data_IF_922639412324
#
_entry.id   IF_922639412324
#
_cell.length_a   1.000
_cell.length_b   1.000
_cell.length_c   1.000
_cell.angle_alpha   90.00
_cell.angle_beta   90.00
_cell.angle_gamma   90.00
#
_symmetry.space_group_name_H-M   'P 1'
#
loop_
_entity.id
_entity.type
_entity.pdbx_description
1 polymer ?
#
# COMPACT_ATOMS: atom_id res chain seq x y z
N UNK A 1 20.45 -2.71 -21.64
CA UNK A 1 21.47 -2.97 -22.93
C UNK A 1 22.96 -2.90 -22.27
N UNK A 2 24.04 -2.12 -21.78
CA UNK A 2 25.23 -2.59 -21.51
C UNK A 2 25.52 -3.81 -20.79
N UNK A 3 24.69 -4.16 -20.02
CA UNK A 3 25.05 -5.26 -18.74
C UNK A 3 24.45 -6.75 -19.39
N UNK A 4 23.59 -6.54 -20.27
CA UNK A 4 22.53 -7.90 -21.31
C UNK A 4 23.68 -8.39 -22.31
N UNK A 5 24.45 -7.45 -22.86
CA UNK A 5 25.25 -7.11 -23.99
C UNK A 5 26.62 -8.23 -23.93
N UNK A 6 26.78 -7.13 -22.25
CA UNK A 6 28.24 -7.99 -21.88
C UNK A 6 27.88 -9.24 -21.51
N UNK A 7 26.93 -9.93 -21.00
CA UNK A 7 26.84 -11.46 -20.61
C UNK A 7 26.51 -12.05 -21.77
N UNK A 8 26.16 -11.76 -23.21
CA UNK A 8 26.30 -12.18 -24.39
C UNK A 8 27.39 -12.54 -24.68
N UNK A 9 28.38 -11.59 -24.70
CA UNK A 9 30.13 -11.54 -25.09
C UNK A 9 30.61 -12.49 -24.15
N UNK A 10 30.55 -12.44 -23.35
CA UNK A 10 30.71 -13.63 -22.18
C UNK A 10 30.46 -14.86 -22.21
N UNK A 11 29.44 -15.37 -23.54
CA UNK A 11 28.74 -16.59 -23.90
C UNK A 11 27.59 -17.27 -23.32
N UNK A 12 26.41 -16.08 -23.13
CA UNK A 12 25.64 -16.77 -22.39
C UNK A 12 24.26 -17.07 -23.23
N UNK A 13 24.08 -17.99 -23.14
CA UNK A 13 22.53 -18.76 -23.80
C UNK A 13 21.71 -18.12 -23.76
N UNK A 14 21.74 -17.76 -22.24
CA UNK A 14 19.72 -16.72 -21.56
C UNK A 14 20.61 -16.24 -20.90
N UNK A 15 19.68 -15.28 -20.76
CA UNK A 15 19.81 -13.73 -20.46
C UNK A 15 18.21 -13.30 -19.61
N UNK A 16 18.13 -13.60 -17.86
CA UNK A 16 17.14 -13.65 -17.31
C UNK A 16 17.07 -11.98 -16.60
N UNK A 17 15.92 -11.50 -16.73
CA UNK A 17 16.35 -10.05 -16.10
C UNK A 17 15.20 -10.19 -14.60
N UNK A 18 16.11 -10.72 -13.93
CA UNK A 18 15.51 -9.85 -12.24
C UNK A 18 14.69 -8.37 -12.39
N UNK A 19 13.34 -7.91 -12.51
CA UNK A 19 13.11 -6.49 -12.54
C UNK A 19 11.83 -6.85 -11.32
N UNK A 20 12.14 -5.28 -10.69
CA UNK A 20 11.32 -4.53 -10.03
C UNK A 20 11.03 -3.12 -10.11
N UNK A 21 10.27 -3.29 -11.48
CA UNK A 21 10.05 -2.37 -12.51
C UNK A 21 8.35 -1.65 -12.48
N UNK A 22 7.37 -3.17 -12.37
CA UNK A 22 6.57 -2.94 -12.62
C UNK A 22 5.76 -2.58 -13.87
N UNK A 23 5.05 -1.58 -14.21
CA UNK A 23 4.99 -1.36 -15.50
C UNK A 23 5.77 -1.07 -16.44
N UNK A 24 7.48 -0.43 -15.92
CA UNK A 24 8.61 -0.43 -16.94
C UNK A 24 8.98 -1.78 -16.86
N UNK A 25 8.43 -3.35 -16.95
CA UNK A 25 9.27 -4.48 -17.27
C UNK A 25 8.87 -4.28 -19.01
N UNK A 26 7.86 -3.70 -19.66
CA UNK A 26 7.59 -3.08 -21.00
C UNK A 26 9.01 -2.22 -21.87
N UNK A 27 9.69 -1.46 -20.58
CA UNK A 27 10.75 -0.51 -21.46
C UNK A 27 11.57 -1.06 -20.95
N UNK A 28 11.98 -2.05 -20.00
CA UNK A 28 13.25 -3.12 -20.20
C UNK A 28 12.99 -3.60 -21.39
N UNK A 29 12.44 -4.82 -21.50
CA UNK A 29 12.12 -5.59 -22.95
C UNK A 29 12.37 -4.55 -24.06
N UNK A 30 12.06 -3.19 -24.39
CA UNK A 30 12.04 -2.51 -25.52
C UNK A 30 13.62 -2.23 -25.55
N UNK A 31 14.32 -2.02 -24.33
CA UNK A 31 15.92 -1.42 -24.50
C UNK A 31 16.75 -2.34 -23.92
N UNK A 32 16.89 -3.83 -23.80
CA UNK A 32 17.75 -5.15 -23.13
C UNK A 32 17.22 -6.12 -24.05
N UNK A 33 18.24 -6.69 -24.62
CA UNK A 33 18.55 -8.18 -25.23
C UNK A 33 18.15 -9.10 -23.95
N UNK A 34 17.38 -9.46 -23.43
CA UNK A 34 16.91 -10.60 -22.41
C UNK A 34 15.66 -11.65 -23.19
N UNK A 35 16.01 -12.90 -22.56
CA UNK A 35 15.27 -13.97 -23.07
C UNK A 35 13.79 -14.09 -22.07
N UNK A 36 13.91 -13.49 -21.20
CA UNK A 36 12.81 -13.83 -19.84
C UNK A 36 13.18 -12.11 -18.85
N UNK A 37 11.97 -11.96 -18.30
CA UNK A 37 10.97 -11.07 -17.57
C UNK A 37 10.89 -11.87 -16.05
N UNK A 38 11.15 -11.78 -14.99
CA UNK A 38 10.29 -12.08 -13.93
C UNK A 38 10.60 -10.71 -13.21
N UNK A 39 9.38 -10.45 -13.23
CA UNK A 39 8.88 -8.88 -12.85
C UNK A 39 8.44 -9.05 -11.64
N UNK A 40 8.03 -7.71 -10.55
CA UNK A 40 7.62 -7.33 -9.33
C UNK A 40 7.25 -6.14 -9.42
N UNK A 41 7.13 -5.45 -7.96
CA UNK A 41 6.90 -4.08 -7.74
C UNK A 41 5.00 -4.04 -7.72
N UNK A 42 4.06 -4.06 -8.75
CA UNK A 42 3.12 -4.17 -8.63
C UNK A 42 2.17 -5.46 -8.43
N UNK A 43 1.59 -5.97 -7.74
CA UNK A 43 1.10 -6.76 -6.45
C UNK A 43 -0.12 -7.66 -8.02
N UNK A 44 -0.33 -7.08 -8.81
CA UNK A 44 -0.96 -8.17 -9.56
C UNK A 44 -0.29 -8.95 -10.25
N UNK A 45 -0.98 -9.91 -10.62
CA UNK A 45 -0.09 -11.40 -11.40
C UNK A 45 0.06 -10.86 -12.87
N UNK A 46 1.10 -11.12 -13.82
CA UNK A 46 1.21 -10.75 -15.09
C UNK A 46 1.75 -12.64 -15.55
N UNK A 47 1.45 -12.55 -16.88
CA UNK A 47 1.87 -13.95 -17.78
C UNK A 47 1.70 -13.65 -19.13
N UNK A 48 2.85 -12.91 -19.94
CA UNK A 48 2.23 -12.46 -20.98
C UNK A 48 3.89 -12.45 -21.91
N UNK A 49 3.75 -12.10 -23.13
CA UNK A 49 4.40 -12.00 -24.03
C UNK A 49 4.88 -10.64 -24.46
N UNK A 50 5.92 -9.56 -24.43
CA UNK A 50 6.18 -8.64 -24.99
C UNK A 50 7.30 -8.34 -25.90
N UNK A 51 7.28 -8.24 -26.75
CA UNK A 51 8.23 -8.21 -28.27
C UNK A 51 8.94 -9.42 -28.42
N UNK A 52 8.43 -10.82 -27.89
CA UNK A 52 8.83 -12.22 -28.15
C UNK A 52 9.58 -12.24 -26.72
N UNK A 53 9.29 -11.67 -25.93
CA UNK A 53 10.11 -11.66 -24.30
C UNK A 53 9.27 -12.50 -23.44
N UNK A 54 8.77 -13.38 -22.58
CA UNK A 54 8.22 -13.66 -21.64
C UNK A 54 8.55 -13.13 -20.60
N UNK A 55 7.39 -12.47 -19.92
CA UNK A 55 7.03 -11.61 -18.40
C UNK A 55 6.00 -12.59 -17.59
N UNK A 56 7.06 -12.93 -16.93
CA UNK A 56 6.27 -13.82 -15.65
C UNK A 56 6.13 -12.72 -13.80
N UNK A 57 5.17 -12.27 -13.31
CA UNK A 57 4.99 -11.45 -12.31
C UNK A 57 4.04 -12.50 -11.09
N UNK A 58 4.16 -13.25 -9.89
CA UNK A 58 3.29 -13.91 -8.95
C UNK A 58 2.08 -13.11 -8.13
N UNK A 59 2.44 -11.64 -8.50
CA UNK A 59 1.37 -10.95 -7.74
C UNK A 59 2.26 -11.08 -6.73
N UNK A 60 1.58 -10.84 -5.60
CA UNK A 60 2.06 -10.72 -4.29
C UNK A 60 1.53 -11.77 -2.98
N UNK A 61 2.15 -11.34 -1.87
CA UNK A 61 1.99 -12.51 -0.38
C UNK A 61 1.91 -13.89 -0.71
N UNK A 62 2.99 -14.72 -1.98
CA UNK A 62 3.07 -15.49 -2.09
C UNK A 62 1.65 -16.80 -2.67
N UNK A 63 0.83 -16.11 -2.77
CA UNK A 63 -0.50 -16.61 -3.48
C UNK A 63 -0.20 -17.79 -4.62
N UNK A 64 0.79 -17.52 -5.33
CA UNK A 64 1.49 -17.81 -6.78
C UNK A 64 2.61 -18.18 -6.62
N UNK A 65 2.76 -18.83 -7.47
CA UNK A 65 4.37 -19.57 -7.85
C UNK A 65 4.41 -19.85 -8.79
N UNK A 66 5.48 -19.24 -10.18
CA UNK A 66 5.64 -19.50 -11.60
C UNK A 66 6.59 -20.33 -11.70
N UNK A 67 6.50 -21.44 -11.86
CA UNK A 67 8.22 -22.47 -12.18
C UNK A 67 7.97 -22.37 -13.74
N UNK A 68 9.43 -21.59 -14.01
CA UNK A 68 9.81 -21.57 -15.46
C UNK A 68 10.87 -22.47 -15.76
N UNK A 69 10.66 -22.99 -17.05
CA UNK A 69 10.89 -24.51 -17.15
C UNK A 69 11.18 -23.79 -18.77
N UNK A 70 12.88 -23.55 -18.73
CA UNK A 70 14.06 -23.00 -19.88
C UNK A 70 14.15 -24.65 -20.40
N UNK A 71 13.51 -24.55 -21.86
CA UNK A 71 14.54 -25.40 -23.12
C UNK A 71 15.25 -25.20 -23.93
N UNK A 72 16.17 -25.51 -25.00
CA UNK A 72 16.72 -25.21 -26.39
C UNK A 72 16.13 -24.23 -26.86
N UNK A 73 14.98 -24.55 -27.03
CA UNK A 73 13.75 -23.65 -27.95
C UNK A 73 12.79 -23.05 -27.65
N UNK A 74 12.56 -23.12 -26.33
CA UNK A 74 11.36 -22.06 -25.40
C UNK A 74 11.65 -22.06 -24.13
N UNK A 75 10.51 -21.37 -23.86
CA UNK A 75 10.55 -21.20 -22.06
C UNK A 75 8.78 -21.03 -22.03
N UNK A 76 8.79 -22.21 -21.00
CA UNK A 76 7.31 -22.71 -20.49
C UNK A 76 7.25 -21.98 -18.93
N UNK A 77 5.80 -21.32 -18.78
CA UNK A 77 5.66 -20.84 -17.58
C UNK A 77 4.15 -21.97 -16.96
N UNK A 78 4.65 -22.05 -15.72
CA UNK A 78 3.86 -22.62 -15.15
C UNK A 78 3.14 -22.16 -13.84
N UNK A 79 1.64 -21.73 -13.92
CA UNK A 79 1.16 -21.37 -12.63
C UNK A 79 0.88 -22.65 -11.16
N UNK A 80 1.28 -22.05 -10.11
CA UNK A 80 0.95 -22.99 -9.05
C UNK A 80 0.62 -21.94 -8.08
N UNK A 81 -0.85 -22.29 -7.24
CA UNK A 81 -1.59 -21.35 -6.23
C UNK A 81 -1.29 -22.41 -5.60
N UNK A 82 -0.27 -21.79 -4.39
CA UNK A 82 0.34 -22.16 -3.09
C UNK A 82 -1.27 -22.79 -2.31
N UNK A 83 -2.40 -22.26 -2.06
CA UNK A 83 -3.42 -22.65 -1.80
C UNK A 83 -3.77 -24.54 -1.76
N UNK A 84 -3.37 -24.80 -3.16
CA UNK A 84 -3.65 -26.20 -3.76
C UNK A 84 -2.85 -27.14 -3.04
N UNK A 85 -1.59 -26.61 -2.15
CA UNK A 85 -0.59 -27.60 -1.83
C UNK A 85 -0.84 -27.55 0.09
N UNK A 86 -0.16 -28.55 0.76
CA UNK A 86 -0.11 -28.64 1.84
C UNK A 86 1.15 -27.89 2.97
N UNK A 87 1.26 -27.22 3.50
CA UNK A 87 2.19 -26.68 3.90
C UNK A 87 2.92 -27.44 5.04
N UNK A 88 4.19 -27.19 4.62
CA UNK A 88 5.26 -27.94 5.82
C UNK A 88 5.18 -27.90 7.05
N UNK A 89 4.77 -29.35 7.57
CA UNK A 89 4.96 -29.23 8.78
C UNK A 89 6.07 -28.94 9.40
N UNK A 90 6.73 -28.43 9.51
CA UNK A 90 8.03 -28.67 10.08
C UNK A 90 8.43 -26.87 10.02
N UNK A 91 8.15 -26.45 8.90
CA UNK A 91 7.87 -24.60 8.42
C UNK A 91 7.05 -24.31 9.37
N UNK A 92 5.52 -24.83 9.19
CA UNK A 92 4.95 -24.26 10.33
C UNK A 92 5.05 -24.41 11.80
N UNK A 93 5.69 -25.31 12.28
CA UNK A 93 5.77 -24.93 13.37
C UNK A 93 7.28 -24.37 13.86
N UNK A 94 8.31 -24.03 13.35
CA UNK A 94 8.97 -23.34 13.16
C UNK A 94 8.68 -21.48 13.20
N UNK A 95 7.66 -21.55 12.57
CA UNK A 95 6.75 -19.89 12.18
C UNK A 95 6.10 -19.63 13.52
N UNK A 96 5.25 -20.64 13.58
CA UNK A 96 4.75 -20.58 14.85
C UNK A 96 5.04 -20.41 16.27
N UNK A 97 6.15 -21.36 16.68
CA UNK A 97 7.33 -20.92 17.48
C UNK A 97 7.96 -19.43 17.65
N UNK A 98 8.06 -18.61 16.62
CA UNK A 98 8.74 -17.37 16.09
C UNK A 98 7.80 -16.26 16.48
N UNK A 99 6.69 -16.46 16.08
CA UNK A 99 5.12 -15.70 16.65
C UNK A 99 5.18 -15.37 17.78
N UNK A 100 4.96 -16.88 18.42
CA UNK A 100 4.49 -16.65 20.14
C UNK A 100 6.17 -16.48 20.76
N UNK A 101 7.62 -16.83 20.28
CA UNK A 101 8.57 -16.16 21.03
C UNK A 101 8.41 -14.81 20.93
N UNK A 102 8.03 -13.65 19.90
CA UNK A 102 7.91 -12.30 19.35
C UNK A 102 6.60 -11.92 19.99
N UNK A 103 5.51 -12.82 20.97
CA UNK A 103 4.58 -11.78 21.65
C UNK A 103 3.34 -11.84 20.60
N UNK A 104 2.99 -11.71 19.25
CA UNK A 104 2.81 -11.55 18.27
C UNK A 104 1.11 -11.56 17.77
N UNK A 105 1.40 -13.47 19.16
CA UNK A 105 -0.42 -13.60 19.44
C UNK A 105 -1.27 -12.61 20.37
N UNK A 106 -0.20 -12.22 21.13
CA UNK A 106 -0.94 -11.58 22.33
C UNK A 106 -2.01 -10.04 21.54
N UNK A 107 -3.36 -11.01 22.43
CA UNK A 107 -4.68 -10.18 22.14
C UNK A 107 -4.93 -8.52 22.73
N UNK A 108 -4.46 -7.62 21.91
CA UNK A 108 -4.39 -6.13 22.80
C UNK A 108 -6.05 -5.61 22.48
N UNK A 109 -6.77 -5.72 21.84
CA UNK A 109 -8.20 -5.48 21.48
C UNK A 109 -9.37 -6.50 21.33
N UNK A 110 -10.53 -5.73 21.48
CA UNK A 110 -11.48 -6.47 20.58
C UNK A 110 -12.40 -5.64 19.59
N UNK A 111 -12.81 -6.22 18.52
CA UNK A 111 -13.55 -5.28 17.68
C UNK A 111 -14.96 -5.67 17.90
N UNK A 112 -16.24 -5.44 17.63
CA UNK A 112 -17.40 -5.53 17.20
C UNK A 112 -17.54 -6.73 16.35
N UNK A 113 -17.08 -6.31 15.09
CA UNK A 113 -17.36 -6.89 13.95
C UNK A 113 -15.54 -6.93 12.82
N UNK A 114 -15.02 -8.02 12.37
CA UNK A 114 -14.08 -7.91 11.36
C UNK A 114 -13.54 -6.80 10.75
N UNK A 115 -12.78 -6.05 10.28
CA UNK A 115 -12.38 -5.37 9.30
C UNK A 115 -11.80 -5.79 7.83
N UNK A 116 -12.64 -5.81 6.99
CA UNK A 116 -12.12 -6.03 5.46
C UNK A 116 -10.85 -5.23 5.34
N UNK A 117 -9.81 -5.70 4.72
CA UNK A 117 -8.92 -5.27 4.33
C UNK A 117 -8.54 -5.61 2.64
N UNK A 118 -9.53 -6.46 2.12
CA UNK A 118 -9.24 -6.48 0.55
C UNK A 118 -8.76 -5.08 -0.08
N UNK A 119 -7.95 -5.45 -1.63
CA UNK A 119 -7.21 -4.39 -2.05
C UNK A 119 -8.64 -2.99 -2.73
N UNK A 120 -9.93 -3.92 -2.95
CA UNK A 120 -11.10 -3.23 -3.68
C UNK A 120 -11.64 -2.51 -2.40
N UNK A 121 -11.75 -2.69 -1.10
CA UNK A 121 -12.17 -2.41 -0.09
C UNK A 121 -11.38 -0.78 0.20
N UNK A 122 -9.68 -1.52 0.72
CA UNK A 122 -8.93 -0.08 0.51
C UNK A 122 -8.93 0.81 -0.14
N UNK A 123 -9.07 0.36 -1.77
CA UNK A 123 -8.99 1.39 -3.13
C UNK A 123 -10.08 2.35 -3.24
N UNK A 124 -11.32 1.73 -2.46
CA UNK A 124 -12.54 1.89 -2.79
C UNK A 124 -13.21 3.79 -2.59
N UNK A 125 -12.22 3.93 -1.40
CA UNK A 125 -12.29 5.11 -0.60
C UNK A 125 -12.45 4.53 1.14
N UNK A 126 -13.01 5.41 1.60
CA UNK A 126 -13.72 5.53 2.89
C UNK A 126 -13.65 3.65 3.58
N UNK A 127 -12.72 3.61 4.18
CA UNK A 127 -12.92 2.07 4.88
C UNK A 127 -12.53 2.52 6.58
N UNK A 128 -13.17 1.04 7.16
CA UNK A 128 -12.80 0.76 8.59
C UNK A 128 -11.85 0.88 9.12
N UNK A 129 -10.79 0.12 8.16
CA UNK A 129 -9.11 -0.51 8.52
C UNK A 129 -8.27 0.89 8.19
N UNK A 130 -8.65 1.81 7.13
CA UNK A 130 -8.32 3.02 6.96
C UNK A 130 -8.29 3.84 8.02
N UNK A 131 -9.49 3.96 8.35
CA UNK A 131 -10.19 4.92 9.93
C UNK A 131 -9.47 4.71 10.84
N UNK A 132 -9.90 3.55 10.99
CA UNK A 132 -8.38 2.81 12.45
C UNK A 132 -7.17 3.31 12.65
N UNK A 133 -6.33 3.31 11.28
CA UNK A 133 -4.57 3.26 11.04
C UNK A 133 -4.31 4.93 11.25
N UNK A 134 -5.66 5.86 10.25
CA UNK A 134 -5.15 6.91 10.52
C UNK A 134 -5.63 7.53 11.94
N UNK A 135 -6.69 7.06 13.02
CA UNK A 135 -7.07 7.50 13.67
C UNK A 135 -5.89 7.09 14.98
N UNK A 136 -5.31 5.72 15.14
CA UNK A 136 -3.71 5.43 15.88
C UNK A 136 -2.69 6.97 15.12
N UNK A 137 -2.65 7.01 14.22
CA UNK A 137 -1.38 7.96 13.80
C UNK A 137 -1.43 9.52 14.58
N UNK A 138 -2.87 9.77 14.31
CA UNK A 138 -3.60 10.92 14.64
C UNK A 138 -3.24 11.04 16.13
N UNK A 139 -3.88 10.26 17.33
CA UNK A 139 -3.87 9.97 18.35
C UNK A 139 -2.28 10.23 19.20
N UNK A 140 -1.51 8.84 18.44
CA UNK A 140 -0.10 8.71 18.88
C UNK A 140 0.42 9.97 18.82
N UNK A 141 0.49 10.70 17.64
CA UNK A 141 1.52 12.18 17.54
C UNK A 141 1.14 13.40 17.86
N UNK A 142 -0.95 13.64 18.24
CA UNK A 142 -1.79 14.86 18.39
C UNK A 142 -1.15 15.56 17.41
N UNK A 143 -1.54 15.26 16.29
CA UNK A 143 -1.47 15.75 14.98
C UNK A 143 -2.80 16.23 14.78
N UNK A 144 -3.24 17.61 13.94
CA UNK A 144 -4.61 17.58 13.23
C UNK A 144 -5.12 16.75 12.50
N UNK A 145 -4.10 16.31 11.64
CA UNK A 145 -4.60 15.14 10.88
C UNK A 145 -3.89 13.77 10.41
N UNK A 146 -4.31 12.74 10.91
CA UNK A 146 -3.80 11.53 10.33
C UNK A 146 -3.90 11.50 8.68
N UNK A 147 -2.91 10.76 7.84
CA UNK A 147 -2.77 10.52 6.53
C UNK A 147 -2.32 8.59 6.70
N UNK A 148 -2.68 7.95 5.93
CA UNK A 148 -2.82 6.41 5.72
C UNK A 148 -2.50 6.13 4.25
N UNK A 149 -1.97 6.30 3.61
CA UNK A 149 -2.11 5.97 2.23
C UNK A 149 -2.21 4.25 2.17
N UNK A 150 -3.20 4.23 1.01
CA UNK A 150 -4.16 3.06 0.49
C UNK A 150 -3.10 1.70 0.23
N UNK A 151 -2.13 1.67 -0.62
CA UNK A 151 -0.71 1.25 -0.50
C UNK A 151 0.15 0.93 0.20
N UNK A 152 0.04 1.22 1.45
CA UNK A 152 1.07 0.85 2.83
C UNK A 152 0.10 0.45 3.67
N UNK A 153 -1.66 0.30 3.03
CA UNK A 153 -2.31 -0.78 4.09
C UNK A 153 -2.32 -2.58 3.13
N UNK A 154 -2.05 -3.33 3.98
CA UNK A 154 -1.52 -5.03 2.80
C UNK A 154 -2.70 -5.58 3.43
N UNK A 155 -3.10 -5.93 1.97
CA UNK A 155 -4.46 -6.80 1.86
C UNK A 155 -3.99 -8.23 2.33
N UNK A 156 -4.93 -9.00 2.83
CA UNK A 156 -4.71 -10.20 3.43
C UNK A 156 -6.41 -10.38 3.99
N UNK A 157 -6.40 -11.21 4.82
CA UNK A 157 -7.92 -11.89 5.71
C UNK A 157 -8.45 -11.04 6.49
N UNK A 158 -9.62 -10.61 6.56
CA UNK A 158 -10.07 -9.75 7.64
C UNK A 158 -9.48 -9.71 8.63
N UNK A 159 -9.07 -8.62 10.15
CA UNK A 159 -8.72 -8.53 10.96
C UNK A 159 -9.60 -8.53 12.09
N UNK A 160 -9.41 -9.47 13.11
CA UNK A 160 -10.64 -9.28 14.19
C UNK A 160 -11.52 -10.73 14.47
N UNK A 161 -12.12 -10.39 15.03
CA UNK A 161 -13.00 -9.52 15.94
C UNK A 161 -11.96 -9.37 17.30
N UNK A 162 -10.75 -10.83 17.48
CA UNK A 162 -9.75 -10.17 18.26
C UNK A 162 -8.68 -9.81 17.60
N UNK A 163 -7.98 -8.46 17.87
CA UNK A 163 -7.25 -7.88 17.27
C UNK A 163 -5.61 -8.19 18.00
N UNK A 164 -5.09 -8.94 17.69
CA UNK A 164 -3.82 -9.37 18.32
C UNK A 164 -2.58 -8.28 17.32
N UNK A 165 -1.49 -8.28 18.33
CA UNK A 165 -0.19 -7.75 17.68
C UNK A 165 0.32 -7.85 16.66
N UNK A 166 0.31 -9.24 15.78
CA UNK A 166 0.20 -10.14 14.56
C UNK A 166 -0.62 -9.14 13.27
N UNK A 167 -1.66 -9.03 13.58
CA UNK A 167 -2.71 -8.47 13.40
C UNK A 167 -1.83 -7.28 12.83
N UNK A 168 -1.96 -5.81 13.74
CA UNK A 168 -1.88 -4.77 13.54
C UNK A 168 -0.36 -4.45 12.51
N UNK A 169 0.94 -5.22 12.66
CA UNK A 169 1.75 -5.59 12.44
C UNK A 169 1.57 -6.14 10.50
N UNK A 170 0.61 -7.06 10.74
CA UNK A 170 0.32 -7.52 8.98
C UNK A 170 -0.06 -6.50 8.45
N UNK A 171 -0.86 -5.66 8.86
CA UNK A 171 -1.50 -3.99 8.38
C UNK A 171 -0.68 -2.92 7.91
N UNK A 172 0.43 -3.03 8.65
CA UNK A 172 1.51 -2.20 8.34
C UNK A 172 2.38 -2.70 8.57
N UNK A 173 3.32 -3.66 7.39
CA UNK A 173 4.44 -3.98 7.92
C UNK A 173 5.70 -3.86 7.86
N UNK A 174 5.98 -2.21 7.84
CA UNK A 174 6.96 -0.88 7.37
C UNK A 174 7.79 -1.16 8.69
N UNK A 175 8.97 -1.12 9.02
CA UNK A 175 9.75 -0.65 9.64
C UNK A 175 10.06 0.97 9.67
N UNK A 176 9.20 1.41 8.76
CA UNK A 176 9.33 2.89 8.56
C UNK A 176 8.75 3.71 9.84
N UNK A 177 9.18 4.92 10.28
CA UNK A 177 8.79 5.33 11.77
C UNK A 177 7.25 5.92 11.45
N UNK A 178 6.63 6.59 11.89
CA UNK A 178 5.46 7.31 12.47
C UNK A 178 6.33 9.03 12.28
N UNK A 179 5.46 9.79 10.96
CA UNK A 179 6.46 11.52 10.96
C UNK A 179 5.16 12.38 11.25
N UNK A 180 5.94 13.20 11.81
CA UNK A 180 4.82 14.30 11.46
C UNK A 180 5.33 15.36 10.58
N UNK A 181 4.52 16.21 9.39
CA UNK A 181 4.45 17.01 8.40
C UNK A 181 4.03 18.24 8.73
N UNK A 182 4.66 19.39 8.75
CA UNK A 182 4.33 21.16 8.78
C UNK A 182 3.54 21.46 7.51
N UNK A 183 2.66 21.39 7.40
CA UNK A 183 2.52 21.96 5.76
C UNK A 183 1.39 23.03 6.42
N UNK A 184 1.16 24.06 5.03
CA UNK A 184 0.27 25.10 4.81
C UNK A 184 -0.77 23.95 4.23
N UNK A 185 -2.07 25.22 4.86
CA UNK A 185 -3.60 24.75 4.14
C UNK A 185 -3.36 24.81 2.79
N UNK A 186 -2.93 25.20 1.70
CA UNK A 186 -2.67 25.27 0.57
C UNK A 186 -1.75 23.86 0.05
N UNK A 187 -0.72 23.30 0.75
CA UNK A 187 -0.54 22.34 0.27
C UNK A 187 -1.05 21.17 1.29
N UNK A 188 -1.96 21.04 2.34
CA UNK A 188 -2.69 19.81 2.86
C UNK A 188 -3.52 19.77 1.46
N UNK A 189 -4.09 20.95 1.04
CA UNK A 189 -5.32 20.49 -0.15
C UNK A 189 -4.65 19.97 -1.43
N UNK A 190 -3.45 20.20 -2.25
CA UNK A 190 -2.60 19.49 -2.75
C UNK A 190 -2.37 17.93 -2.50
N UNK A 191 -2.37 17.64 -0.96
CA UNK A 191 -2.18 16.23 -0.59
C UNK A 191 -3.07 15.58 -0.94
N UNK A 192 -4.65 16.03 -0.54
CA UNK A 192 -5.89 15.65 -0.54
C UNK A 192 -6.37 15.17 -2.38
N UNK A 193 -5.81 16.60 -3.13
CA UNK A 193 -5.70 16.44 -4.48
C UNK A 193 -5.09 15.37 -5.17
N UNK A 194 -3.68 14.60 -4.56
CA UNK A 194 -3.15 13.70 -4.96
C UNK A 194 -3.88 12.00 -4.12
N UNK A 195 -5.06 12.31 -4.10
CA UNK A 195 -5.46 10.77 -3.18
C UNK A 195 -6.16 10.01 -4.32
N UNK A 196 -6.40 10.67 -5.51
CA UNK A 196 -6.70 9.80 -6.69
C UNK A 196 -5.74 9.31 -7.65
N UNK A 197 -5.35 7.91 -8.19
CA UNK A 197 -4.84 7.32 -8.57
C UNK A 197 -4.74 7.16 -10.35
N UNK A 198 -4.97 8.93 -10.81
CA UNK A 198 -5.04 8.55 -12.54
C UNK A 198 -3.18 8.99 -12.65
N UNK A 199 -2.09 9.72 -11.64
CA UNK A 199 -0.77 10.23 -12.41
C UNK A 199 -0.17 8.98 -11.19
N UNK A 200 -0.24 8.01 -10.52
CA UNK A 200 0.69 6.94 -9.73
C UNK A 200 0.64 6.08 -10.78
N UNK A 201 2.25 6.04 -10.91
CA UNK A 201 2.94 4.81 -12.36
C UNK A 201 2.17 3.26 -11.87
N UNK A 202 1.46 3.00 -10.36
CA UNK A 202 1.42 1.90 -10.29
C UNK A 202 -0.14 1.64 -9.09
N UNK A 203 -1.33 1.47 -9.99
CA UNK A 203 -2.91 1.54 -9.35
C UNK A 203 -3.45 1.17 -10.38
N UNK A 204 -4.92 1.26 -10.52
CA UNK A 204 -5.77 1.37 -11.43
C UNK A 204 -6.58 2.64 -11.71
N UNK A 205 -6.72 3.46 -12.29
CA UNK A 205 -7.08 5.23 -12.11
C UNK A 205 -8.28 4.91 -11.52
N UNK A 206 -8.85 4.38 -11.00
CA UNK A 206 -10.57 4.93 -10.25
C UNK A 206 -10.01 4.37 -8.60
N UNK A 207 -8.62 4.19 -8.26
CA UNK A 207 -8.19 3.85 -6.81
C UNK A 207 -8.11 5.06 -6.10
N UNK A 208 -8.51 5.18 -5.28
CA UNK A 208 -8.83 6.05 -3.78
C UNK A 208 -7.42 5.35 -3.10
N UNK A 209 -6.26 6.63 -2.63
CA UNK A 209 -5.00 6.31 -2.01
C UNK A 209 -5.60 7.17 -0.70
N UNK A 210 -5.89 7.71 -0.40
CA UNK A 210 -6.13 8.23 1.21
C UNK A 210 -7.13 8.04 2.20
N UNK A 211 -6.46 7.60 3.32
CA UNK A 211 -7.32 7.97 4.92
C UNK A 211 -7.01 8.74 5.46
N UNK A 212 -7.93 8.89 5.83
CA UNK A 212 -8.07 10.43 6.96
C UNK A 212 -8.42 10.08 8.18
N UNK A 213 -8.06 11.15 9.27
CA UNK A 213 -8.55 11.34 10.52
C UNK A 213 -8.17 12.25 11.17
N UNK A 214 -9.24 13.41 11.42
CA UNK A 214 -9.63 15.04 11.92
C UNK A 214 -9.66 15.50 10.90
N UNK A 215 -9.71 15.01 9.47
CA UNK A 215 -10.44 15.87 8.19
C UNK A 215 -10.99 15.18 8.00
N UNK A 216 -12.35 16.30 6.62
CA UNK A 216 -13.11 15.34 5.58
C UNK A 216 -12.73 15.63 4.37
N UNK A 217 -12.61 15.17 3.26
CA UNK A 217 -12.40 15.28 1.53
C UNK A 217 -13.83 15.17 1.01
N UNK A 218 -14.21 16.00 0.77
CA UNK A 218 -15.46 15.76 -0.74
C UNK A 218 -14.72 15.90 -1.88
N UNK A 219 -14.81 14.92 -2.91
CA UNK A 219 -14.11 14.71 -4.27
C UNK A 219 -15.05 14.85 -4.62
N UNK A 220 -15.20 15.78 -6.14
CA UNK A 220 -16.17 15.03 -7.72
C UNK A 220 -15.57 14.36 -8.87
N UNK A 221 -16.05 13.25 -8.70
CA UNK A 221 -15.02 12.40 -9.47
C UNK A 221 -15.33 12.63 -10.84
N UNK A 222 -16.12 13.83 -11.18
CA UNK A 222 -16.23 14.31 -12.63
C UNK A 222 -15.41 15.09 -13.55
N UNK A 223 -14.77 16.30 -12.02
CA UNK A 223 -13.82 17.14 -12.03
C UNK A 223 -12.88 16.35 -12.16
N UNK A 224 -12.34 15.48 -11.39
CA UNK A 224 -11.01 15.12 -10.63
C UNK A 224 -10.06 16.13 -10.10
N UNK A 225 -11.13 16.48 -8.72
CA UNK A 225 -10.59 17.23 -7.63
C UNK A 225 -11.44 17.41 -6.79
N UNK A 226 -10.54 18.27 -5.54
CA UNK A 226 -11.53 18.52 -4.12
C UNK A 226 -12.01 19.75 -3.92
N UNK A 227 -13.24 19.26 -4.07
CA UNK A 227 -14.63 20.37 -3.72
C UNK A 227 -14.83 20.87 -2.50
N UNK A 228 -13.93 20.20 -1.68
CA UNK A 228 -14.89 20.80 0.02
C UNK A 228 -13.32 19.70 0.98
N UNK A 229 -12.98 20.54 1.62
CA UNK A 229 -11.97 19.61 2.59
C UNK A 229 -12.34 20.66 4.08
N UNK A 230 -12.12 19.62 4.75
CA UNK A 230 -12.48 19.89 6.44
C UNK A 230 -11.07 19.63 7.08
N UNK A 231 -11.29 20.24 7.86
CA UNK A 231 -9.94 20.19 9.50
C UNK A 231 -10.64 20.29 10.36
N UNK A 232 -10.68 19.98 11.69
CA UNK A 232 -11.26 19.79 12.85
C UNK A 232 -12.72 20.14 13.37
N UNK A 233 -13.20 19.69 11.62
CA UNK A 233 -15.12 20.49 11.16
C UNK A 233 -15.25 21.71 10.92
N UNK A 234 -13.84 22.26 10.67
CA UNK A 234 -13.98 23.77 10.31
C UNK A 234 -13.46 23.76 8.44
N UNK A 235 -13.81 24.80 7.54
CA UNK A 235 -13.41 24.58 6.39
C UNK A 235 -12.14 24.87 6.42
N UNK A 236 -11.50 24.06 5.37
CA UNK A 236 -9.47 24.42 5.60
C UNK A 236 -9.40 25.22 5.08
N UNK A 237 -8.74 26.29 5.91
CA UNK A 237 -7.87 27.62 5.45
C UNK A 237 -6.37 27.12 4.53
N UNK A 238 -6.64 27.94 3.34
CA UNK A 238 -5.69 27.50 2.58
C UNK A 238 -4.06 28.46 3.07
N UNK A 239 -4.12 29.47 4.02
CA UNK A 239 -2.84 30.41 4.95
C UNK A 239 -2.99 30.05 5.80
N UNK A 240 -3.43 28.76 6.44
CA UNK A 240 -3.37 27.88 7.91
C UNK A 240 -2.40 27.25 8.15
N UNK A 241 -1.44 26.78 8.82
CA UNK A 241 -0.60 25.41 8.89
C UNK A 241 -1.66 24.46 9.83
N UNK A 242 -1.00 23.14 9.21
CA UNK A 242 -1.71 21.89 10.31
C UNK A 242 -0.56 21.22 10.14
N UNK A 243 -0.75 20.20 10.94
CA UNK A 243 0.27 18.83 11.62
C UNK A 243 -0.08 17.84 10.63
N UNK A 244 0.41 17.03 10.51
CA UNK A 244 -0.10 15.72 9.56
C UNK A 244 0.40 14.45 9.83
N UNK A 245 0.01 13.79 10.43
CA UNK A 245 0.85 12.14 11.15
C UNK A 245 0.75 11.69 10.01
N UNK A 246 1.94 10.88 9.52
CA UNK A 246 2.18 9.86 8.28
C UNK A 246 3.23 8.82 8.13
N UNK A 247 3.45 8.13 7.86
CA UNK A 247 4.19 7.22 7.40
C UNK A 247 5.52 8.20 7.11
N UNK A 248 7.09 7.64 7.23
CA UNK A 248 8.08 8.12 6.77
C UNK A 248 8.30 8.35 5.05
N UNK A 249 7.99 7.03 4.92
CA UNK A 249 7.83 6.76 3.62
C UNK A 249 6.64 7.93 2.38
N UNK A 250 5.89 8.68 2.75
CA UNK A 250 5.73 9.40 2.32
C UNK A 250 5.94 10.67 2.08
N UNK A 251 7.04 10.78 2.89
CA UNK A 251 8.05 12.25 2.64
C UNK A 251 8.96 12.16 1.76
N UNK A 252 9.03 10.96 1.37
CA UNK A 252 10.39 10.84 -0.07
C UNK A 252 9.76 10.18 -0.81
N UNK A 253 8.34 9.74 -0.68
CA UNK A 253 7.41 9.53 -2.47
C UNK A 253 7.42 10.58 -3.13
N UNK A 254 7.97 10.61 -4.16
CA UNK A 254 7.17 11.80 -5.63
C UNK A 254 5.96 11.39 -6.12
N UNK A 255 5.83 9.85 -5.85
CA UNK A 255 4.26 9.74 -6.83
C UNK A 255 2.86 9.45 -5.50
N UNK A 256 3.32 9.33 -4.35
CA UNK A 256 2.29 9.47 -3.51
C UNK A 256 2.24 10.57 -2.52
N UNK A 257 1.32 11.78 -2.68
CA UNK A 257 1.80 12.65 -2.18
C UNK A 257 2.63 13.63 -2.02
N UNK A 258 3.21 13.81 -3.79
CA UNK A 258 4.60 14.71 -3.19
C UNK A 258 3.95 16.27 -2.83
N UNK A 259 3.08 16.81 -2.04
CA UNK A 259 3.32 18.11 -1.77
C UNK A 259 3.76 17.76 0.14
N UNK A 260 3.87 16.68 0.50
CA UNK A 260 4.24 16.32 1.44
C UNK A 260 6.27 15.84 1.13
N UNK A 261 6.47 16.47 1.79
CA UNK A 261 8.25 16.60 2.00
C UNK A 261 8.85 16.17 2.61
N UNK A 262 10.29 15.98 2.58
CA UNK A 262 11.01 15.66 3.71
C UNK A 262 11.61 17.03 4.28
N UNK A 263 11.48 18.03 3.73
CA UNK A 263 11.14 19.20 4.21
C UNK A 263 10.14 20.04 5.34
N UNK A 264 9.12 19.04 5.14
CA UNK A 264 7.97 19.62 6.25
C UNK A 264 8.01 18.66 7.32
N UNK A 265 8.93 17.68 7.37
CA UNK A 265 9.69 17.12 9.40
C UNK A 265 9.55 17.93 10.25
N UNK A 266 8.72 17.59 10.82
CA UNK A 266 8.27 18.37 12.44
C UNK A 266 8.87 17.25 13.23
N UNK A 267 8.67 16.04 13.03
CA UNK A 267 9.05 15.21 14.28
C UNK A 267 8.71 13.62 13.94
N UNK A 268 9.47 12.66 14.67
CA UNK A 268 9.57 11.55 14.52
C UNK A 268 9.12 10.92 15.51
N UNK A 269 8.48 9.54 15.37
CA UNK A 269 8.00 8.72 16.57
C UNK A 269 8.19 7.34 16.44
N UNK A 270 7.73 6.96 17.17
CA UNK A 270 7.82 5.26 17.08
C UNK A 270 7.71 4.06 16.09
N UNK A 271 7.69 2.71 15.64
CA UNK A 271 7.58 2.77 14.47
C UNK A 271 6.37 2.35 14.17
N UNK A 272 5.56 3.07 12.92
CA UNK A 272 4.38 2.76 12.81
C UNK A 272 3.20 1.74 13.24
N UNK A 273 3.59 -0.11 13.40
CA UNK A 273 2.84 -0.57 13.42
C UNK A 273 3.05 -0.77 15.34
N UNK A 274 4.06 -0.34 15.98
CA UNK A 274 4.04 -0.18 17.12
C UNK A 274 3.31 0.90 18.05
N UNK A 275 2.82 1.92 17.23
CA UNK A 275 1.89 2.98 17.53
C UNK A 275 0.62 2.35 17.31
N UNK A 276 0.46 1.31 15.96
CA UNK A 276 -1.21 0.90 15.99
C UNK A 276 -1.33 0.06 17.63
N UNK A 277 -0.32 -0.90 17.79
CA UNK A 277 -1.03 -1.29 18.94
C UNK A 277 -0.74 -0.71 20.42
N UNK A 278 -0.15 0.16 20.34
CA UNK A 278 -0.12 1.26 21.43
C UNK A 278 -1.91 1.41 21.77
N UNK A 279 -2.13 1.91 20.52
CA UNK A 279 -3.82 2.90 20.15
C UNK A 279 -4.69 1.66 20.39
N UNK A 280 -4.47 0.26 19.34
CA UNK A 280 -5.26 -0.98 20.31
C UNK A 280 -5.40 -0.89 21.65
N UNK A 281 -4.15 -1.36 22.78
CA UNK A 281 -3.98 -1.29 23.81
C UNK A 281 -5.03 -0.16 24.40
N UNK A 282 -4.41 1.27 24.69
CA UNK A 282 -4.79 1.85 25.20
C UNK A 282 -6.87 2.77 25.06
N UNK A 283 -6.85 2.66 23.25
CA UNK A 283 -7.98 3.00 23.28
C UNK A 283 -9.21 2.21 22.62
N UNK A 284 -8.38 1.15 21.66
CA UNK A 284 -8.75 0.28 21.07
C UNK A 284 -9.01 0.58 19.27
N UNK A 285 -9.34 -0.43 18.44
CA UNK A 285 -9.13 -0.30 17.29
C UNK A 285 -10.67 -0.39 16.53
N UNK A 286 -11.22 0.03 16.86
CA UNK A 286 -13.53 -0.38 16.38
C UNK A 286 -13.23 1.31 15.49
N UNK A 287 -12.53 1.72 14.24
CA UNK A 287 -13.39 2.49 13.79
C UNK A 287 -14.83 2.30 13.21
N UNK A 288 -15.52 3.17 13.43
CA UNK A 288 -16.73 3.02 11.88
C UNK A 288 -16.54 4.07 10.62
N UNK A 289 -16.88 3.63 9.75
CA UNK A 289 -17.29 5.01 8.42
C UNK A 289 -18.11 5.78 9.01
N UNK A 290 -17.78 7.43 8.66
CA UNK A 290 -17.97 8.24 9.15
C UNK A 290 -18.48 9.86 8.32
N UNK A 291 -18.05 9.33 7.00
CA UNK A 291 -18.61 10.14 5.95
C UNK A 291 -17.00 11.23 5.33
N UNK A 292 -15.90 10.75 6.23
CA UNK A 292 -14.71 11.55 6.40
C UNK A 292 -14.05 11.47 4.42
N UNK A 293 -14.41 10.25 3.59
CA UNK A 293 -14.39 10.75 2.39
C UNK A 293 -15.59 10.21 1.42
N UNK A 294 -16.32 11.71 0.81
CA UNK A 294 -17.18 11.80 -0.12
C UNK A 294 -16.92 11.70 -1.01
N UNK A 295 -16.97 11.04 -2.14
CA UNK A 295 -17.11 10.79 -4.03
C UNK A 295 -18.51 11.20 -4.26
N UNK A 296 -18.81 12.24 -5.11
CA UNK A 296 -19.80 12.98 -6.14
C UNK A 296 -19.40 12.39 -7.33
N UNK A 297 -20.27 11.77 -7.94
CA UNK A 297 -20.37 12.00 -9.58
C UNK A 297 -21.73 11.93 -10.01
N UNK A 298 -22.09 12.86 -10.85
CA UNK A 298 -23.30 12.66 -11.64
C UNK A 298 -23.71 12.21 -12.22
N UNK A 299 -22.79 10.68 -12.50
CA UNK A 299 -23.89 9.49 -13.24
C UNK A 299 -24.11 8.53 -11.85
N UNK A 300 -23.74 8.72 -10.33
CA UNK A 300 -23.93 7.98 -9.53
C UNK A 300 -25.36 7.87 -8.38
N UNK A 301 -25.92 8.98 -9.19
CA UNK A 301 -27.13 9.65 -8.90
C UNK A 301 -28.59 8.83 -9.17
N UNK A 302 -28.45 8.48 -10.10
CA UNK A 302 -29.96 7.56 -10.63
C UNK A 302 -29.72 5.67 -10.29
N UNK A 303 -28.59 5.36 -9.65
CA UNK A 303 -28.69 3.72 -9.17
C UNK A 303 -29.28 3.65 -7.41
#
# INVERSE_FOLDING_TARGET
SAAADALRDDGADLVVALSHLGSGDDELVARCDVDLVLGGHVHAERDDVVDGVPIVRPGANGHVVWEVRVAADRIETVRHRTAEYRPDAELVAALEGRVDAAGLDEVLCRIDRPMDRAEETVAAGECRVGNAIADAYRWATGADVGLQNSGGIRSGPPVGPEITHADLVSLVPFEEHLVVADVTGTELLAAFGAARGAEMGFGEPDWWHAHVSGARIVWDDDRNEVVEAFVGGEPLDPEARYTVATSDYLLHSTQEFPAITQAHRGGEFEIQHDALARYAREVGFDAAVEGRIERRSASRADD
#
